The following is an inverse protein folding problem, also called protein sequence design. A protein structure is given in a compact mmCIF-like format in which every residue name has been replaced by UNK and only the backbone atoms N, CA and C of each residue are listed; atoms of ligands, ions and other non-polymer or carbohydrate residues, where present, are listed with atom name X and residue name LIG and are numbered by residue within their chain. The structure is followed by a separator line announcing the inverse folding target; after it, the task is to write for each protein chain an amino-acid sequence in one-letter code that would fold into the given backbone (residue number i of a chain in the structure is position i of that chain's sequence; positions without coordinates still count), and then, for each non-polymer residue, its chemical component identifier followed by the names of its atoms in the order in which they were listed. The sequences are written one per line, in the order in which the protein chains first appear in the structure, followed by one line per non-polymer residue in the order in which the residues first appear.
data_IF_306403415741
#
_entry.id   IF_306403415741
#
_cell.length_a   1.000
_cell.length_b   1.000
_cell.length_c   1.000
_cell.angle_alpha   90.00
_cell.angle_beta   90.00
_cell.angle_gamma   90.00
#
_symmetry.space_group_name_H-M   'P 1'
#
loop_
_entity.id
_entity.type
_entity.pdbx_description
1 polymer ?
#
# COMPACT_ATOMS: atom_id res chain seq x y z
N UNK A 1 -4.39 7.26 -27.23
CA UNK A 1 -5.03 7.25 -25.97
C UNK A 1 -4.42 6.56 -24.57
N UNK A 2 -3.83 4.78 -25.27
CA UNK A 2 -3.20 4.41 -23.64
C UNK A 2 -2.73 4.95 -22.59
N UNK A 3 -1.91 5.94 -22.70
CA UNK A 3 -1.26 6.65 -22.23
C UNK A 3 -1.77 8.06 -21.48
N UNK A 4 -3.04 8.22 -22.03
CA UNK A 4 -3.91 9.35 -21.41
C UNK A 4 -4.77 8.55 -20.68
N UNK A 5 -5.04 7.27 -20.76
CA UNK A 5 -5.58 6.41 -19.78
C UNK A 5 -4.69 6.23 -18.83
N UNK A 6 -3.95 6.09 -18.99
CA UNK A 6 -2.78 5.69 -17.83
C UNK A 6 -2.79 6.89 -16.87
N UNK A 7 -2.63 7.95 -17.23
CA UNK A 7 -2.17 9.20 -16.51
C UNK A 7 -3.68 9.65 -15.75
N UNK A 8 -5.15 9.21 -16.72
CA UNK A 8 -6.19 9.40 -16.36
C UNK A 8 -6.17 8.14 -14.87
N UNK A 9 -5.74 7.37 -14.96
CA UNK A 9 -5.74 6.55 -13.49
C UNK A 9 -4.69 6.75 -12.59
N UNK A 10 -3.67 7.10 -12.90
CA UNK A 10 -3.07 7.80 -11.99
C UNK A 10 -3.65 9.07 -11.24
N UNK A 11 -4.11 10.00 -11.87
CA UNK A 11 -4.59 10.97 -11.53
C UNK A 11 -6.44 11.13 -10.61
N UNK A 12 -7.47 10.37 -11.22
CA UNK A 12 -8.65 10.23 -10.34
C UNK A 12 -8.89 10.03 -8.86
N UNK A 13 -8.02 8.33 -8.78
CA UNK A 13 -7.71 8.14 -7.33
C UNK A 13 -7.37 9.28 -6.41
N UNK A 14 -6.25 10.33 -6.73
CA UNK A 14 -5.54 11.35 -6.04
C UNK A 14 -6.62 12.32 -5.79
N UNK A 15 -7.52 12.58 -6.87
CA UNK A 15 -8.77 13.23 -6.60
C UNK A 15 -9.81 12.71 -5.57
N UNK A 16 -10.26 11.60 -5.55
CA UNK A 16 -10.84 10.99 -5.03
C UNK A 16 -10.49 10.78 -3.30
N UNK A 17 -8.99 11.01 -3.37
CA UNK A 17 -8.47 10.93 -2.11
C UNK A 17 -8.43 11.66 -1.05
N UNK A 18 -8.45 13.20 -2.09
CA UNK A 18 -8.51 14.40 -1.29
C UNK A 18 -10.17 14.82 -0.67
N UNK A 19 -11.05 14.16 -1.49
CA UNK A 19 -12.20 14.49 -1.08
C UNK A 19 -12.40 13.53 0.26
N UNK A 20 -12.07 12.31 0.23
CA UNK A 20 -12.39 11.74 1.51
C UNK A 20 -11.54 12.39 3.03
N UNK A 21 -10.22 12.24 2.32
CA UNK A 21 -9.51 13.17 3.34
C UNK A 21 -10.06 14.59 3.95
N UNK A 22 -10.94 15.33 3.04
CA UNK A 22 -11.27 16.34 3.63
C UNK A 22 -12.31 16.10 4.23
N UNK A 23 -12.82 14.90 4.68
CA UNK A 23 -13.97 14.22 4.81
C UNK A 23 -13.84 13.59 6.44
N UNK A 24 -12.52 12.75 6.33
CA UNK A 24 -11.87 12.31 7.72
C UNK A 24 -11.47 13.76 8.73
N UNK A 25 -11.17 14.66 7.93
CA UNK A 25 -11.33 15.97 9.05
C UNK A 25 -9.30 15.98 9.18
N UNK A 26 -8.80 16.69 10.28
CA UNK A 26 -7.53 16.77 10.09
C UNK A 26 -7.55 15.56 11.52
N UNK A 27 -6.12 14.82 11.36
CA UNK A 27 -5.89 13.75 12.06
C UNK A 27 -4.48 14.42 12.95
N UNK A 28 -4.62 15.85 13.27
CA UNK A 28 -3.95 16.12 14.75
C UNK A 28 -2.35 16.51 14.00
N UNK A 29 -1.78 15.95 13.11
CA UNK A 29 -0.01 16.16 12.77
C UNK A 29 -0.27 16.08 11.17
N UNK A 30 0.29 17.35 10.58
CA UNK A 30 0.48 16.75 9.03
C UNK A 30 1.02 15.79 8.61
N UNK A 31 2.06 14.77 9.25
CA UNK A 31 2.31 13.21 9.08
C UNK A 31 1.73 12.47 9.28
N UNK A 32 0.81 12.20 9.97
CA UNK A 32 -0.92 11.76 9.97
C UNK A 32 -1.53 12.41 8.48
N UNK A 33 -1.71 13.34 8.10
CA UNK A 33 -2.67 13.44 7.06
C UNK A 33 -2.13 13.03 5.93
N UNK A 34 -0.65 13.20 5.95
CA UNK A 34 0.04 12.75 4.92
C UNK A 34 -0.21 10.98 4.61
N UNK A 35 0.27 10.28 5.73
CA UNK A 35 0.07 8.98 5.88
C UNK A 35 -1.37 8.50 5.44
N UNK A 36 -2.48 9.01 6.06
CA UNK A 36 -3.93 8.68 5.44
C UNK A 36 -3.97 9.15 4.15
N UNK A 37 -3.64 9.96 3.84
CA UNK A 37 -4.13 10.83 2.19
C UNK A 37 -2.94 9.16 1.48
N UNK A 38 -1.79 8.99 1.26
CA UNK A 38 -1.33 8.23 0.60
C UNK A 38 -1.99 6.77 0.60
N UNK A 39 -2.26 6.14 1.88
CA UNK A 39 -2.44 4.86 2.26
C UNK A 39 -3.76 4.62 1.67
N UNK A 40 -4.92 5.88 1.68
CA UNK A 40 -6.42 5.78 0.88
C UNK A 40 -5.86 5.99 -0.45
N UNK A 41 -4.46 6.48 -1.08
CA UNK A 41 -4.66 6.93 -2.36
C UNK A 41 -3.91 5.76 -3.03
N UNK A 42 -3.46 4.96 -2.57
CA UNK A 42 -2.94 3.24 -2.53
C UNK A 42 -3.72 2.03 -2.49
N UNK A 43 -5.16 2.64 -1.69
CA UNK A 43 -6.35 1.90 -1.47
C UNK A 43 -6.93 1.72 -2.38
N UNK A 44 -7.70 3.13 -2.65
CA UNK A 44 -8.49 3.03 -3.95
C UNK A 44 -7.92 3.05 -5.44
N UNK A 45 -6.46 2.84 -6.02
CA UNK A 45 -5.54 2.43 -6.48
C UNK A 45 -5.73 1.03 -6.76
N UNK A 46 -5.82 0.26 -6.15
CA UNK A 46 -5.69 -1.46 -6.01
C UNK A 46 -6.74 -1.83 -5.95
N UNK A 47 -8.07 -1.63 -4.65
CA UNK A 47 -9.23 -1.93 -4.86
C UNK A 47 -9.76 -1.90 -6.03
N UNK A 48 -10.31 -0.52 -6.94
CA UNK A 48 -10.80 -0.95 -8.30
C UNK A 48 -10.62 -1.89 -9.34
N UNK A 49 -8.86 -2.16 -8.92
CA UNK A 49 -8.86 -3.10 -10.09
C UNK A 49 -8.80 -4.33 -9.74
N UNK A 50 -8.79 -4.38 -8.37
CA UNK A 50 -9.24 -6.19 -7.79
C UNK A 50 -11.08 -6.34 -8.28
N UNK A 51 -11.38 -5.52 -8.47
CA UNK A 51 -13.43 -5.08 -8.76
C UNK A 51 -13.35 -5.38 -10.01
N UNK A 52 -12.49 -4.92 -11.10
CA UNK A 52 -12.29 -5.45 -12.40
C UNK A 52 -11.96 -6.21 -13.07
N UNK A 53 -10.93 -6.74 -12.01
CA UNK A 53 -10.57 -7.95 -12.54
C UNK A 53 -11.64 -9.90 -12.07
N UNK A 54 -11.99 -9.55 -10.92
CA UNK A 54 -13.03 -10.11 -10.49
C UNK A 54 -14.21 -10.11 -11.14
N UNK A 55 -14.86 -9.18 -11.59
CA UNK A 55 -15.88 -9.06 -12.76
C UNK A 55 -15.39 -9.66 -14.53
N UNK A 56 -13.96 -9.64 -14.91
CA UNK A 56 -13.47 -9.65 -15.62
C UNK A 56 -13.14 -11.71 -15.68
N UNK A 57 -13.02 -11.47 -14.24
CA UNK A 57 -13.02 -13.35 -14.13
C UNK A 57 -14.11 -14.05 -13.66
N UNK A 58 -15.48 -13.68 -13.56
CA UNK A 58 -16.86 -14.02 -13.56
C UNK A 58 -17.40 -13.99 -14.89
N UNK A 59 -16.77 -13.43 -16.17
CA UNK A 59 -16.72 -13.30 -17.44
C UNK A 59 -18.16 -12.86 -17.55
N UNK A 60 -18.18 -11.31 -17.08
CA UNK A 60 -18.36 -10.37 -17.53
C UNK A 60 -18.42 -9.50 -18.91
N UNK A 61 -16.84 -9.31 -18.86
CA UNK A 61 -16.35 -9.17 -19.98
C UNK A 61 -14.93 -9.94 -20.53
N UNK A 62 -14.01 -10.53 -21.41
CA UNK A 62 -13.32 -10.81 -22.13
C UNK A 62 -12.23 -10.24 -21.12
N UNK A 63 -11.69 -9.15 -21.51
CA UNK A 63 -10.32 -8.05 -21.07
C UNK A 63 -10.86 -6.69 -20.55
N UNK A 64 -10.00 -6.45 -19.29
CA UNK A 64 -10.59 -5.24 -19.32
C UNK A 64 -8.83 -3.96 -19.79
N UNK A 65 -9.14 -2.99 -19.93
CA UNK A 65 -8.12 -1.80 -20.64
C UNK A 65 -7.70 -0.99 -19.57
N UNK A 66 -6.78 0.16 -20.04
CA UNK A 66 -6.82 1.33 -18.83
C UNK A 66 -7.86 2.39 -19.06
N UNK A 67 -8.69 2.33 -19.95
CA UNK A 67 -9.49 3.01 -20.70
C UNK A 67 -11.09 2.32 -19.56
N UNK A 68 -11.30 1.55 -19.27
CA UNK A 68 -11.87 0.55 -18.51
C UNK A 68 -11.72 1.26 -17.09
N UNK A 69 -10.55 1.15 -16.54
CA UNK A 69 -9.92 1.44 -15.48
C UNK A 69 -10.34 2.88 -15.36
N UNK A 70 -10.03 4.10 -16.37
CA UNK A 70 -10.05 5.09 -16.25
C UNK A 70 -11.59 5.27 -16.24
N UNK A 71 -12.60 5.10 -16.74
CA UNK A 71 -13.59 4.76 -16.42
C UNK A 71 -14.57 5.23 -15.33
N UNK A 72 -14.42 3.38 -14.22
CA UNK A 72 -14.22 2.97 -12.92
C UNK A 72 -13.93 4.33 -12.50
N UNK A 73 -12.70 4.47 -12.38
CA UNK A 73 -12.06 5.51 -11.81
C UNK A 73 -13.10 7.36 -12.15
N UNK A 74 -13.45 7.53 -13.03
CA UNK A 74 -14.56 8.54 -13.09
C UNK A 74 -15.74 8.38 -12.76
N UNK A 75 -15.97 7.06 -12.58
CA UNK A 75 -17.54 6.84 -11.73
C UNK A 75 -17.78 7.17 -10.25
N UNK A 76 -15.76 7.01 -9.73
CA UNK A 76 -16.17 6.89 -8.36
C UNK A 76 -15.82 8.15 -8.00
N UNK A 77 -15.22 8.98 -8.69
CA UNK A 77 -15.13 10.36 -8.58
C UNK A 77 -16.19 11.13 -8.45
N UNK A 78 -17.18 10.80 -9.35
CA UNK A 78 -18.76 11.56 -9.74
C UNK A 78 -19.44 11.55 -8.37
N UNK A 79 -19.37 9.91 -7.85
CA UNK A 79 -20.18 9.65 -6.68
C UNK A 79 -19.26 10.38 -5.60
N UNK A 80 -18.23 10.30 -5.31
CA UNK A 80 -17.63 10.83 -4.10
C UNK A 80 -17.97 12.57 -4.30
N UNK A 81 -18.18 13.10 -5.73
CA UNK A 81 -18.16 14.59 -5.73
C UNK A 81 -19.61 15.18 -5.11
N UNK A 82 -20.95 13.69 -5.91
CA UNK A 82 -21.80 14.01 -5.51
C UNK A 82 -22.31 13.73 -4.02
N UNK A 83 -21.86 12.93 -3.13
CA UNK A 83 -21.53 12.67 -1.78
C UNK A 83 -21.41 14.01 -1.09
N UNK A 84 -19.66 14.63 -1.68
CA UNK A 84 -19.62 15.61 -1.27
C UNK A 84 -20.94 16.79 -1.45
N UNK A 85 -21.45 17.42 -2.85
CA UNK A 85 -22.41 18.14 -2.77
C UNK A 85 -23.69 18.20 -1.71
N UNK A 86 -23.95 17.01 -1.94
CA UNK A 86 -25.48 16.68 -0.59
C UNK A 86 -24.75 17.22 0.71
N UNK A 87 -23.89 16.80 1.43
CA UNK A 87 -23.60 16.63 2.90
C UNK A 87 -21.76 17.53 3.33
N UNK A 88 -22.04 18.54 2.88
CA UNK A 88 -21.11 19.92 2.86
C UNK A 88 -20.30 19.38 4.13
N UNK A 89 -18.70 19.27 3.84
CA UNK A 89 -18.18 19.46 5.01
C UNK A 89 -18.20 20.65 6.04
N UNK A 90 -18.48 20.49 7.29
CA UNK A 90 -17.81 21.71 8.33
C UNK A 90 -16.18 22.15 7.77
N UNK A 91 -16.08 23.14 7.14
CA UNK A 91 -14.56 23.74 7.43
C UNK A 91 -13.79 23.78 8.06
N UNK A 92 -13.18 22.55 8.14
CA UNK A 92 -11.85 22.27 9.23
C UNK A 92 -10.86 23.32 9.17
N UNK A 93 -10.93 24.50 9.92
CA UNK A 93 -9.83 25.86 9.52
C UNK A 93 -8.83 25.05 10.07
N UNK A 94 -8.31 24.81 8.42
CA UNK A 94 -6.71 24.70 7.96
C UNK A 94 -5.82 25.48 8.94
N UNK A 95 -5.12 24.80 9.64
CA UNK A 95 -4.06 25.69 10.38
C UNK A 95 -2.83 25.95 9.30
N UNK A 96 -2.57 26.67 8.54
CA UNK A 96 -1.62 26.82 7.75
C UNK A 96 -0.43 26.56 7.97
N UNK A 97 0.54 25.60 8.16
CA UNK A 97 1.43 24.73 8.13
C UNK A 97 2.67 25.42 7.16
N UNK A 98 3.17 25.86 8.18
CA UNK A 98 4.65 26.39 7.42
C UNK A 98 5.58 25.57 7.44
N UNK A 99 6.16 25.23 6.20
CA UNK A 99 7.50 23.37 6.07
C UNK A 99 8.47 24.68 6.69
N UNK A 100 8.59 25.44 6.56
CA UNK A 100 9.61 26.84 6.97
C UNK A 100 9.76 26.92 8.20
N UNK A 101 8.63 27.34 8.88
CA UNK A 101 8.56 27.15 10.45
C UNK A 101 9.60 26.21 11.05
N UNK A 102 8.86 25.02 10.79
CA UNK A 102 8.73 24.03 10.80
C UNK A 102 10.67 23.21 11.03
N UNK A 103 11.05 23.97 9.86
CA UNK A 103 12.45 22.91 9.21
C UNK A 103 13.59 24.26 10.03
N UNK A 104 13.02 25.67 10.76
CA UNK A 104 14.01 26.60 11.45
C UNK A 104 14.39 26.06 13.11
N UNK A 105 12.85 25.74 13.30
CA UNK A 105 13.38 24.49 14.69
C UNK A 105 13.82 23.38 14.93
N UNK A 106 14.26 22.97 13.59
CA UNK A 106 15.03 21.67 14.14
C UNK A 106 16.79 21.89 14.36
N UNK A 107 17.38 21.13 15.13
CA UNK A 107 19.08 20.91 15.27
C UNK A 107 19.59 21.21 13.86
N UNK A 108 20.66 21.51 13.81
CA UNK A 108 21.36 21.88 12.58
C UNK A 108 21.72 20.32 12.00
N UNK A 109 22.44 19.54 13.22
CA UNK A 109 22.33 18.41 12.43
C UNK A 109 21.59 17.18 12.21
N UNK A 110 20.71 17.98 12.26
CA UNK A 110 18.99 17.20 11.87
C UNK A 110 18.89 17.21 10.41
N UNK A 111 19.04 18.80 10.34
CA UNK A 111 18.56 19.53 8.93
C UNK A 111 19.34 18.78 8.04
N UNK A 112 21.19 18.82 8.05
CA UNK A 112 22.08 18.34 7.81
C UNK A 112 21.78 17.04 7.16
N UNK A 113 21.43 16.13 8.05
CA UNK A 113 21.06 14.34 8.14
C UNK A 113 20.04 14.60 6.79
N UNK A 114 19.12 14.99 7.14
CA UNK A 114 18.04 15.44 6.34
C UNK A 114 18.19 15.67 4.44
N UNK A 115 19.30 16.77 4.41
CA UNK A 115 19.58 17.28 3.24
C UNK A 115 20.50 16.08 2.64
N UNK A 116 21.43 15.63 3.18
CA UNK A 116 22.24 14.16 2.61
C UNK A 116 21.42 13.18 2.18
N UNK A 117 20.58 12.62 2.71
CA UNK A 117 19.59 11.67 2.61
C UNK A 117 19.04 11.90 1.89
N UNK A 118 18.07 13.06 1.37
CA UNK A 118 17.64 13.59 0.43
C UNK A 118 17.92 13.84 -1.10
N UNK A 119 19.00 14.21 -0.51
CA UNK A 119 20.26 14.26 -1.95
C UNK A 119 21.17 13.37 -2.46
N UNK A 120 20.69 12.11 -1.68
CA UNK A 120 21.30 10.73 -2.34
C UNK A 120 19.80 9.77 -2.81
N UNK A 121 18.88 10.27 -2.32
CA UNK A 121 17.23 10.28 -2.93
C UNK A 121 16.97 10.52 -4.43
N UNK A 122 17.42 11.99 -4.34
CA UNK A 122 17.37 12.92 -5.71
C UNK A 122 18.29 11.90 -6.55
N UNK A 123 19.59 11.83 -6.20
CA UNK A 123 20.50 11.43 -6.98
C UNK A 123 19.83 10.17 -7.78
N UNK A 124 19.58 9.39 -7.13
CA UNK A 124 19.41 7.82 -7.36
C UNK A 124 17.72 8.03 -7.97
N UNK A 125 16.93 8.73 -7.91
CA UNK A 125 15.89 9.51 -8.90
C UNK A 125 16.17 9.75 -9.92
N UNK A 126 17.12 10.68 -9.96
CA UNK A 126 17.41 11.47 -11.78
C UNK A 126 18.21 10.22 -12.21
N UNK A 127 18.86 9.47 -11.71
CA UNK A 127 19.66 8.10 -12.56
C UNK A 127 18.23 7.11 -12.73
N UNK A 128 17.26 7.06 -11.84
CA UNK A 128 15.99 6.15 -12.57
C UNK A 128 15.20 6.87 -13.48
N UNK A 129 14.56 8.03 -13.58
CA UNK A 129 14.60 8.50 -14.54
C UNK A 129 15.08 8.53 -15.51
N UNK A 130 16.72 8.59 -15.73
CA UNK A 130 17.35 8.60 -16.49
C UNK A 130 17.63 7.64 -17.49
N UNK A 131 17.51 6.60 -16.98
CA UNK A 131 17.76 5.07 -17.04
C UNK A 131 16.58 3.87 -17.03
N UNK A 132 17.23 2.92 -17.98
CA UNK A 132 16.30 2.03 -17.97
C UNK A 132 16.19 0.91 -16.25
N UNK A 133 14.81 0.65 -15.73
CA UNK A 133 14.75 -0.40 -14.91
C UNK A 133 15.66 -1.69 -14.47
N UNK A 134 16.46 -1.41 -13.97
CA UNK A 134 18.00 -2.18 -13.69
C UNK A 134 17.35 -3.53 -12.71
N UNK A 135 17.65 -4.68 -13.06
CA UNK A 135 17.44 -5.25 -11.86
C UNK A 135 18.93 -5.33 -11.14
N UNK A 136 19.20 -5.75 -9.63
CA UNK A 136 20.59 -5.69 -9.24
C UNK A 136 21.23 -6.95 -9.58
N UNK A 137 22.09 -6.90 -10.80
CA UNK A 137 23.43 -7.92 -11.27
C UNK A 137 24.51 -8.08 -10.44
N UNK A 138 24.81 -9.04 -9.59
CA UNK A 138 26.37 -9.10 -8.84
C UNK A 138 26.91 -10.30 -9.34
N UNK A 139 27.79 -9.46 -10.15
CA UNK A 139 28.73 -10.99 -10.72
C UNK A 139 29.25 -11.79 -9.48
N UNK A 140 28.98 -13.04 -10.03
CA UNK A 140 29.41 -13.74 -9.00
C UNK A 140 29.03 -14.35 -8.17
N UNK A 141 27.94 -13.72 -7.49
CA UNK A 141 26.75 -14.73 -6.91
C UNK A 141 25.72 -15.27 -7.59
N UNK A 142 25.70 -16.39 -6.96
CA UNK A 142 24.82 -17.49 -8.21
C UNK A 142 23.29 -17.43 -7.98
N UNK A 143 22.62 -16.49 -7.58
CA UNK A 143 21.08 -16.21 -7.18
C UNK A 143 20.70 -15.68 -8.59
N UNK A 144 19.46 -16.43 -9.13
CA UNK A 144 18.88 -16.19 -9.99
C UNK A 144 18.23 -14.58 -10.45
N UNK A 145 18.35 -14.19 -11.67
CA UNK A 145 18.43 -13.07 -12.00
C UNK A 145 17.30 -12.30 -10.97
N UNK A 146 17.85 -10.61 -11.52
CA UNK A 146 17.08 -9.96 -10.42
C UNK A 146 15.55 -10.47 -10.44
N UNK A 147 14.27 -10.85 -9.25
CA UNK A 147 13.09 -11.31 -9.37
C UNK A 147 12.09 -10.42 -10.31
N UNK A 148 12.40 -8.98 -10.16
CA UNK A 148 11.87 -8.02 -10.52
C UNK A 148 12.00 -7.95 -12.12
N UNK A 149 13.00 -8.57 -12.86
CA UNK A 149 13.08 -8.42 -14.56
C UNK A 149 13.12 -9.59 -15.10
N UNK A 150 13.12 -10.65 -13.78
CA UNK A 150 12.47 -12.28 -14.58
C UNK A 150 10.76 -12.61 -14.50
N UNK A 151 10.16 -11.87 -13.96
CA UNK A 151 9.28 -12.47 -13.45
C UNK A 151 8.47 -11.37 -13.03
N UNK A 152 8.49 -10.31 -11.81
CA UNK A 152 7.38 -8.95 -11.84
C UNK A 152 7.60 -7.94 -12.93
N UNK A 153 8.27 -7.51 -13.86
CA UNK A 153 7.86 -6.83 -14.64
C UNK A 153 7.31 -7.27 -15.72
N UNK A 154 7.74 -8.42 -16.45
CA UNK A 154 6.92 -9.78 -17.41
C UNK A 154 5.65 -9.62 -17.05
N UNK A 155 5.26 -10.25 -15.72
CA UNK A 155 3.77 -10.28 -15.15
C UNK A 155 2.79 -8.73 -15.18
N UNK A 156 3.15 -7.64 -15.16
CA UNK A 156 2.81 -6.42 -15.21
C UNK A 156 2.50 -5.99 -16.56
N UNK A 157 3.73 -6.27 -17.45
CA UNK A 157 3.56 -6.60 -19.01
C UNK A 157 2.40 -7.08 -19.37
N UNK A 158 2.39 -8.56 -18.88
CA UNK A 158 1.37 -9.29 -19.23
C UNK A 158 -0.33 -8.80 -19.13
N UNK A 159 -0.77 -8.44 -17.95
CA UNK A 159 -1.70 -7.86 -17.22
C UNK A 159 -1.95 -6.85 -18.44
N UNK A 160 -0.87 -6.23 -18.59
CA UNK A 160 -1.57 -4.40 -19.58
C UNK A 160 -1.93 -5.17 -21.04
N UNK A 161 -1.29 -6.18 -21.39
CA UNK A 161 -1.44 -6.66 -22.95
C UNK A 161 -2.55 -7.50 -22.82
N UNK A 162 -2.61 -8.60 -21.94
CA UNK A 162 -4.10 -9.67 -22.15
C UNK A 162 -5.40 -9.37 -21.71
N UNK A 163 -5.05 -7.71 -20.46
CA UNK A 163 -6.14 -7.29 -19.42
C UNK A 163 -6.81 -7.74 -19.17
N UNK A 164 -6.05 -8.80 -18.33
CA UNK A 164 -6.43 -9.90 -17.76
C UNK A 164 -5.60 -9.76 -16.20
N UNK A 165 -6.14 -10.44 -15.32
CA UNK A 165 -5.19 -11.03 -14.20
C UNK A 165 -5.13 -11.96 -13.87
N UNK A 166 -5.64 -13.03 -14.59
CA UNK A 166 -5.84 -14.53 -14.72
C UNK A 166 -4.47 -14.56 -14.51
N UNK A 167 -4.33 -16.72 -14.43
CA UNK A 167 -3.30 -17.00 -13.32
C UNK A 167 -2.77 -18.07 -14.87
N UNK A 168 -1.92 -17.80 -15.50
CA UNK A 168 -1.85 -18.82 -16.84
C UNK A 168 -1.30 -20.06 -16.43
N UNK A 169 -1.66 -21.08 -17.27
CA UNK A 169 -0.94 -22.36 -17.35
C UNK A 169 0.41 -22.22 -17.37
N UNK A 170 1.12 -23.37 -16.32
CA UNK A 170 2.13 -23.81 -16.37
C UNK A 170 3.38 -23.24 -15.58
N UNK A 171 2.99 -21.80 -15.02
CA UNK A 171 3.99 -20.46 -14.71
C UNK A 171 3.38 -20.04 -13.00
N UNK A 172 3.88 -21.09 -12.14
CA UNK A 172 3.45 -20.75 -10.61
C UNK A 172 3.99 -19.50 -10.30
N UNK A 173 4.89 -18.81 -10.71
CA UNK A 173 5.37 -17.35 -10.42
C UNK A 173 4.23 -16.31 -11.11
N UNK A 174 3.26 -16.17 -11.70
CA UNK A 174 2.37 -15.20 -11.93
C UNK A 174 1.07 -15.59 -10.64
N UNK A 175 1.09 -16.98 -10.15
CA UNK A 175 -0.10 -16.82 -9.02
C UNK A 175 -0.20 -16.41 -8.00
N UNK A 176 1.13 -15.72 -7.47
CA UNK A 176 1.90 -15.05 -6.50
C UNK A 176 1.13 -13.65 -6.43
N UNK A 177 0.12 -13.01 -5.08
CA UNK A 177 0.03 -12.29 -4.80
C UNK A 177 0.97 -10.50 -4.86
N UNK A 178 0.42 -9.78 -6.00
CA UNK A 178 1.32 -8.87 -6.86
C UNK A 178 0.33 -7.21 -7.01
N UNK A 179 0.10 -6.67 -5.58
CA UNK A 179 -0.46 -5.27 -5.19
C UNK A 179 0.93 -4.28 -5.95
N UNK A 180 2.17 -4.77 -5.53
CA UNK A 180 2.99 -3.61 -6.35
C UNK A 180 3.38 -3.89 -7.60
N UNK A 181 2.81 -4.61 -8.32
CA UNK A 181 3.13 -5.11 -10.14
C UNK A 181 1.90 -3.93 -10.61
N UNK A 182 0.97 -4.29 -10.10
CA UNK A 182 -0.45 -3.29 -10.57
C UNK A 182 -0.50 -2.40 -10.65
N UNK A 183 0.75 -1.25 -9.94
CA UNK A 183 0.77 -0.01 -10.35
C UNK A 183 1.76 0.32 -11.27
N UNK A 184 2.91 -0.75 -11.19
CA UNK A 184 3.59 -1.26 -12.87
C UNK A 184 3.25 -1.11 -13.89
N UNK A 185 1.99 -1.80 -13.61
CA UNK A 185 1.15 -2.20 -14.97
C UNK A 185 0.42 -1.03 -15.78
N UNK A 186 0.25 -0.13 -14.57
CA UNK A 186 -0.61 1.26 -15.01
C UNK A 186 0.62 2.27 -15.47
N UNK A 187 1.56 1.93 -14.58
CA UNK A 187 2.62 2.86 -15.22
C UNK A 187 3.43 2.58 -16.45
N UNK A 188 3.29 1.10 -16.84
CA UNK A 188 3.91 0.88 -18.00
C UNK A 188 2.98 1.24 -19.41
N UNK A 189 2.02 1.68 -18.81
CA UNK A 189 0.73 1.80 -19.68
C UNK A 189 0.91 3.92 -19.98
N UNK A 190 2.15 4.29 -19.54
CA UNK A 190 2.39 5.89 -19.82
C UNK A 190 3.28 5.54 -21.03
N UNK A 191 4.06 4.73 -21.10
CA UNK A 191 5.20 5.05 -22.31
C UNK A 191 6.49 5.27 -21.29
N UNK A 192 6.26 5.52 -20.39
CA UNK A 192 7.79 5.70 -19.83
C UNK A 192 8.09 4.72 -18.74
N UNK A 193 8.69 3.62 -19.08
CA UNK A 193 9.05 2.32 -18.43
C UNK A 193 10.25 3.11 -17.44
N UNK A 194 10.47 3.72 -17.00
CA UNK A 194 11.20 4.10 -15.77
C UNK A 194 10.37 4.49 -14.72
N UNK A 195 9.10 4.85 -15.35
CA UNK A 195 8.56 5.39 -13.69
C UNK A 195 7.47 3.96 -13.31
N UNK A 196 8.40 2.56 -13.62
CA UNK A 196 7.43 1.78 -12.34
C UNK A 196 7.87 1.75 -11.57
N UNK A 197 8.63 1.99 -10.43
CA UNK A 197 9.42 2.16 -9.07
C UNK A 197 8.48 3.45 -8.49
N UNK A 198 7.86 4.11 -8.84
CA UNK A 198 7.24 5.37 -8.43
C UNK A 198 6.56 5.18 -7.22
N UNK A 199 5.67 3.88 -7.07
CA UNK A 199 5.55 3.47 -6.02
C UNK A 199 5.95 2.76 -4.82
N UNK A 200 7.41 1.90 -5.53
CA UNK A 200 8.18 1.92 -4.09
C UNK A 200 8.84 3.55 -3.52
N UNK A 201 8.69 4.25 -3.72
CA UNK A 201 9.46 5.54 -3.67
C UNK A 201 8.11 6.05 -2.58
N UNK A 202 6.72 5.83 -3.55
CA UNK A 202 5.26 6.36 -1.96
C UNK A 202 5.22 5.34 -1.12
N UNK A 203 6.16 4.28 -1.02
CA UNK A 203 6.31 3.19 -0.44
C UNK A 203 7.47 3.72 0.87
N UNK A 204 8.71 4.08 0.37
CA UNK A 204 9.25 4.81 1.38
C UNK A 204 9.10 5.89 2.02
N UNK A 205 8.37 6.73 1.45
CA UNK A 205 7.65 7.70 1.97
C UNK A 205 6.40 7.59 3.38
N UNK A 206 5.67 6.57 2.96
CA UNK A 206 4.66 5.86 3.86
C UNK A 206 5.90 4.91 4.65
N UNK A 207 6.85 4.58 4.42
CA UNK A 207 7.61 3.50 5.46
C UNK A 207 8.37 4.72 6.42
N UNK A 208 9.26 5.74 6.06
CA UNK A 208 9.49 7.49 6.46
C UNK A 208 8.14 8.09 7.56
N UNK A 209 7.01 8.27 7.05
CA UNK A 209 6.04 8.97 8.02
C UNK A 209 5.36 7.91 9.14
N UNK A 210 5.48 6.75 8.39
CA UNK A 210 4.95 5.87 9.76
C UNK A 210 6.07 5.60 10.88
N UNK A 211 7.19 5.33 10.80
CA UNK A 211 8.15 5.51 11.17
C UNK A 211 8.03 6.59 12.52
N UNK A 212 8.14 7.60 11.76
CA UNK A 212 8.33 8.81 12.69
C UNK A 212 7.16 9.06 13.12
N UNK A 213 5.61 8.47 13.09
CA UNK A 213 4.83 8.51 13.90
C UNK A 213 4.91 7.37 14.90
N UNK A 214 5.47 6.48 14.50
CA UNK A 214 5.38 5.61 16.35
C UNK A 214 6.44 5.96 16.64
N UNK A 215 7.52 6.92 16.13
CA UNK A 215 8.55 7.17 17.08
C UNK A 215 8.02 8.19 17.92
N UNK A 216 7.29 9.04 17.54
CA UNK A 216 6.69 9.96 18.41
C UNK A 216 5.49 9.31 19.61
N UNK A 217 4.85 8.19 18.94
CA UNK A 217 4.11 7.49 20.39
C UNK A 217 5.26 6.70 21.30
N UNK A 218 6.47 6.80 21.40
CA UNK A 218 7.34 6.55 22.19
C UNK A 218 7.92 7.63 23.06
N UNK A 219 6.88 8.64 22.53
CA UNK A 219 7.10 10.04 23.67
C UNK A 219 8.97 10.72 23.66
N UNK A 220 9.33 10.02 22.70
CA UNK A 220 10.66 11.06 22.17
C UNK A 220 10.23 12.55 21.44
N UNK A 221 11.17 13.11 21.00
CA UNK A 221 11.29 14.81 20.49
C UNK A 221 10.83 14.22 19.23
N UNK A 222 10.69 15.46 18.56
CA UNK A 222 9.65 15.36 17.04
C UNK A 222 11.54 15.30 16.34
N UNK A 223 12.71 16.17 16.40
CA UNK A 223 13.80 15.87 16.14
C UNK A 223 14.27 14.32 16.21
N UNK A 224 14.15 13.80 17.33
CA UNK A 224 14.40 12.36 17.50
C UNK A 224 13.61 11.44 16.45
N UNK A 225 12.43 11.92 16.44
CA UNK A 225 11.56 10.72 15.51
C UNK A 225 12.26 11.14 14.45
N UNK A 226 12.19 12.09 13.73
CA UNK A 226 12.95 12.85 12.46
C UNK A 226 14.01 11.83 11.98
N UNK A 227 15.24 11.96 13.34
CA UNK A 227 16.46 11.23 12.90
C UNK A 227 16.39 9.32 12.31
N UNK A 228 15.28 9.09 13.92
CA UNK A 228 15.36 7.27 13.69
C UNK A 228 14.55 7.28 12.29
N UNK A 229 13.67 8.26 11.59
CA UNK A 229 12.78 8.26 10.42
C UNK A 229 13.82 7.91 8.75
N UNK A 230 15.10 9.14 9.28
CA UNK A 230 16.28 9.15 8.51
C UNK A 230 16.98 8.40 8.56
N UNK A 231 17.31 7.43 9.73
CA UNK A 231 18.34 6.65 9.72
C UNK A 231 17.81 5.34 8.54
N UNK A 232 16.49 5.09 8.90
CA UNK A 232 15.55 3.95 8.71
C UNK A 232 16.06 4.00 6.94
N UNK A 233 15.46 5.14 6.36
CA UNK A 233 15.11 5.41 5.17
C UNK A 233 16.80 5.83 4.60
N UNK A 234 18.08 5.92 4.96
CA UNK A 234 19.53 5.45 4.93
C UNK A 234 20.08 4.55 4.61
N UNK A 235 18.96 3.31 5.25
CA UNK A 235 19.72 2.12 5.66
C UNK A 235 19.96 1.66 3.81
N UNK A 236 21.23 1.02 3.42
CA UNK A 236 21.16 0.63 1.69
C UNK A 236 20.37 -0.10 1.72
N UNK A 237 20.18 -0.87 1.69
CA UNK A 237 18.55 -2.14 1.79
C UNK A 237 17.58 -1.88 1.55
N UNK A 238 17.27 -0.52 1.95
CA UNK A 238 15.92 -0.04 1.78
C UNK A 238 15.99 1.15 0.75
N UNK A 239 17.41 2.10 0.31
CA UNK A 239 17.77 2.47 -0.41
C UNK A 239 17.66 2.29 -1.62
N UNK A 240 18.67 0.80 -2.04
CA UNK A 240 18.61 -0.22 -3.40
C UNK A 240 17.22 -0.76 -3.67
N UNK A 241 16.19 -1.04 -2.51
CA UNK A 241 14.87 -1.59 -3.22
C UNK A 241 13.96 -0.85 -3.27
N UNK A 242 14.33 0.40 -3.06
CA UNK A 242 13.59 1.81 -3.52
C UNK A 242 13.34 1.63 -4.99
N UNK A 243 14.61 1.93 -5.65
CA UNK A 243 15.20 2.30 -7.19
C UNK A 243 15.11 0.80 -7.68
N UNK A 244 14.65 -0.66 -7.36
CA UNK A 244 15.08 -1.90 -7.90
C UNK A 244 13.47 -2.70 -7.95
N UNK A 245 13.10 -3.05 -8.96
CA UNK A 245 12.09 -3.29 -9.06
C UNK A 245 11.51 -4.79 -7.88
N UNK A 246 12.03 -4.79 -6.88
CA UNK A 246 11.48 -5.41 -5.40
C UNK A 246 9.83 -4.99 -5.29
N UNK A 247 9.61 -5.76 -4.18
CA UNK A 247 8.45 -5.41 -3.63
C UNK A 247 8.23 -5.01 -2.15
N UNK A 248 9.51 -5.55 -1.54
CA UNK A 248 10.18 -5.66 0.12
C UNK A 248 9.35 -4.35 0.29
N UNK A 249 10.19 -2.92 0.02
CA UNK A 249 9.59 -2.14 0.55
C UNK A 249 8.35 -1.33 0.42
N UNK A 250 7.98 -1.82 -0.21
CA UNK A 250 6.81 -1.48 -1.09
C UNK A 250 5.61 -2.02 0.23
N UNK A 251 5.51 -3.54 0.53
CA UNK A 251 5.05 -4.25 1.38
C UNK A 251 5.06 -4.15 2.96
N UNK A 252 6.40 -3.62 3.24
CA UNK A 252 7.04 -3.43 4.78
C UNK A 252 6.43 -1.88 5.28
N UNK A 253 6.37 -1.15 4.42
CA UNK A 253 5.89 0.20 4.66
C UNK A 253 4.58 0.18 4.96
N UNK A 254 3.22 -0.50 4.44
CA UNK A 254 2.45 -0.79 4.86
C UNK A 254 2.31 -1.41 6.31
N UNK A 255 3.11 -2.64 6.43
CA UNK A 255 3.16 -3.12 8.16
C UNK A 255 3.26 -2.01 9.17
N UNK A 256 4.16 -1.04 8.65
CA UNK A 256 4.41 0.00 10.00
C UNK A 256 3.31 0.50 9.63
N UNK A 257 2.37 0.92 8.18
CA UNK A 257 1.45 2.13 8.55
C UNK A 257 0.18 1.51 8.83
N UNK A 258 0.13 0.04 9.48
CA UNK A 258 -1.08 -0.57 9.79
C UNK A 258 -0.83 -0.53 11.64
N UNK A 259 0.46 -0.38 12.15
CA UNK A 259 1.11 -0.42 13.49
C UNK A 259 0.94 0.97 13.60
N UNK A 260 1.34 2.24 13.01
CA UNK A 260 1.18 3.75 13.22
C UNK A 260 -0.38 3.98 13.39
N UNK A 261 -1.35 3.70 12.24
CA UNK A 261 -2.63 3.95 12.43
C UNK A 261 -2.83 3.35 14.08
N UNK A 262 -2.98 2.22 14.43
CA UNK A 262 -3.27 1.83 15.62
C UNK A 262 -2.83 2.08 16.84
N UNK A 263 -1.97 2.68 16.72
CA UNK A 263 -1.06 3.49 18.09
C UNK A 263 -2.01 4.54 18.08
N UNK A 264 -2.13 5.67 17.08
CA UNK A 264 -3.13 6.87 16.66
C UNK A 264 -3.98 6.49 17.44
N UNK A 265 -5.42 5.45 17.44
CA UNK A 265 -6.60 5.40 17.54
C UNK A 265 -7.03 6.09 18.69
N UNK A 266 -6.51 6.83 19.42
CA UNK A 266 -7.18 7.43 20.76
C UNK A 266 -6.90 8.72 20.84
N UNK A 267 -5.73 9.26 20.14
CA UNK A 267 -4.86 10.27 20.11
C UNK A 267 -5.89 11.62 20.23
N UNK A 268 -7.28 11.76 20.60
CA UNK A 268 -7.69 13.06 20.94
C UNK A 268 -8.68 13.19 22.09
N UNK A 269 -8.93 13.55 22.98
CA UNK A 269 -9.74 14.02 24.32
C UNK A 269 -11.56 14.00 23.94
N UNK A 270 -11.57 14.23 22.88
CA UNK A 270 -13.04 14.73 22.62
C UNK A 270 -14.07 13.65 21.57
N UNK A 271 -15.23 14.00 22.21
CA UNK A 271 -16.44 12.67 21.86
C UNK A 271 -16.49 12.65 20.31
N UNK A 272 -16.06 12.93 19.21
CA UNK A 272 -15.59 12.37 18.04
C UNK A 272 -14.46 11.14 17.89
N UNK A 273 -14.25 10.56 19.22
CA UNK A 273 -12.96 9.61 19.52
C UNK A 273 -13.60 8.26 18.89
N UNK A 274 -14.91 8.43 18.90
CA UNK A 274 -15.21 6.54 18.38
C UNK A 274 -15.88 6.24 16.57
N UNK A 275 -15.40 7.58 15.95
CA UNK A 275 -15.75 7.51 14.88
C UNK A 275 -14.33 7.49 14.24
N UNK A 276 -13.54 8.08 15.04
CA UNK A 276 -11.98 8.27 14.74
C UNK A 276 -11.27 7.45 14.86
N UNK A 277 -11.57 6.07 16.10
CA UNK A 277 -11.16 5.13 16.53
C UNK A 277 -11.40 3.97 15.08
N UNK A 278 -12.81 4.00 14.74
CA UNK A 278 -12.73 2.94 13.41
C UNK A 278 -12.29 3.47 12.39
N UNK A 279 -12.52 4.97 11.70
CA UNK A 279 -11.58 4.91 10.69
C UNK A 279 -9.88 4.76 10.82
N UNK A 280 -9.44 4.83 11.99
CA UNK A 280 -7.61 4.44 12.55
C UNK A 280 -8.02 2.57 12.17
N UNK A 281 -9.13 1.96 12.33
CA UNK A 281 -8.97 0.52 12.40
C UNK A 281 -9.13 0.34 11.65
N UNK A 282 -9.98 0.55 10.11
CA UNK A 282 -10.24 0.72 8.97
C UNK A 282 -8.83 0.67 7.96
N UNK A 283 -8.38 1.87 8.67
CA UNK A 283 -6.87 2.44 7.89
C UNK A 283 -5.68 1.06 8.47
N UNK A 284 -5.73 0.37 9.27
CA UNK A 284 -4.85 -0.20 9.67
C UNK A 284 -4.82 -1.29 9.29
N UNK A 285 -6.51 -2.00 9.15
CA UNK A 285 -6.84 -3.00 8.07
C UNK A 285 -6.13 -3.46 6.80
N UNK A 286 -6.84 -2.11 5.91
CA UNK A 286 -6.39 -2.02 4.76
C UNK A 286 -5.00 -1.75 4.59
N UNK A 287 -4.32 -1.24 5.61
CA UNK A 287 -2.26 -0.94 5.27
C UNK A 287 -2.47 -2.70 5.31
N UNK A 288 -2.43 -3.16 6.41
CA UNK A 288 -1.86 -4.46 6.25
C UNK A 288 -2.54 -5.31 5.18
N UNK A 289 -3.48 -5.51 4.86
CA UNK A 289 -4.30 -5.94 4.00
C UNK A 289 -3.04 -5.96 2.84
N UNK A 290 -2.97 -4.17 2.09
CA UNK A 290 -2.31 -3.69 1.07
C UNK A 290 -0.68 -4.90 1.44
N UNK A 291 -0.27 -5.09 2.35
CA UNK A 291 0.91 -5.56 2.69
C UNK A 291 1.03 -7.07 2.14
N UNK A 292 -0.17 -8.04 3.00
CA UNK A 292 -0.34 -9.14 2.55
C UNK A 292 -0.51 -9.76 1.14
N UNK A 293 -1.06 -8.67 0.38
CA UNK A 293 -1.76 -8.93 -1.36
C UNK A 293 -0.23 -8.64 -2.17
N UNK A 294 0.78 -8.12 -1.52
CA UNK A 294 2.03 -7.84 -2.24
C UNK A 294 3.08 -9.17 -2.19
N UNK A 295 2.67 -9.73 -1.02
CA UNK A 295 3.56 -10.79 -0.63
C UNK A 295 2.92 -12.12 -0.25
N UNK A 296 2.84 -13.72 -0.16
CA UNK A 296 2.17 -14.53 0.80
C UNK A 296 2.95 -14.12 2.01
N UNK A 297 4.21 -13.88 1.91
CA UNK A 297 5.55 -13.88 3.35
C UNK A 297 4.62 -13.24 4.28
N UNK A 298 4.14 -11.80 3.61
CA UNK A 298 3.41 -10.62 4.95
C UNK A 298 2.47 -11.47 5.16
N UNK A 299 1.22 -12.26 5.16
CA UNK A 299 0.81 -13.43 6.27
C UNK A 299 1.07 -13.70 7.24
N UNK A 300 2.27 -13.82 7.40
CA UNK A 300 2.67 -14.47 9.00
C UNK A 300 2.70 -13.02 9.78
N UNK A 301 3.11 -12.18 9.09
CA UNK A 301 2.79 -10.52 10.13
C UNK A 301 1.71 -10.63 9.99
N UNK A 302 0.81 -10.48 8.64
CA UNK A 302 -0.74 -9.91 9.18
C UNK A 302 -1.24 -10.79 9.99
N UNK A 303 -1.19 -12.06 10.24
CA UNK A 303 -1.67 -12.73 11.09
C UNK A 303 -1.33 -12.32 12.99
N UNK A 304 0.06 -12.25 13.02
CA UNK A 304 0.50 -11.45 14.00
C UNK A 304 0.16 -10.26 14.80
N UNK A 305 0.15 -9.00 13.37
CA UNK A 305 -1.16 -8.28 14.29
C UNK A 305 -2.11 -8.19 14.66
N UNK A 306 -2.63 -9.09 13.69
CA UNK A 306 -4.17 -8.88 13.90
C UNK A 306 -4.47 -10.13 15.04
N UNK A 307 -3.67 -10.89 15.70
CA UNK A 307 -3.34 -11.66 16.93
C UNK A 307 -3.31 -10.72 18.03
N UNK A 308 -2.53 -9.50 17.88
CA UNK A 308 -2.05 -8.73 19.04
C UNK A 308 -3.02 -7.40 18.79
N UNK A 309 -3.67 -7.00 18.06
CA UNK A 309 -4.15 -6.25 17.95
C UNK A 309 -5.84 -6.77 18.74
N UNK A 310 -6.45 -8.09 18.08
CA UNK A 310 -7.24 -8.63 18.87
C UNK A 310 -7.43 -8.31 20.43
N UNK A 311 -6.24 -9.24 20.86
CA UNK A 311 -5.84 -9.25 22.17
C UNK A 311 -5.74 -7.75 22.87
N UNK A 312 -5.22 -6.85 22.39
CA UNK A 312 -5.63 -5.17 23.10
C UNK A 312 -6.39 -4.86 22.84
N UNK A 313 -7.52 -4.79 21.93
CA UNK A 313 -8.65 -4.43 21.89
C UNK A 313 -9.71 -5.09 22.91
N UNK A 314 -9.40 -6.87 23.13
CA UNK A 314 -10.41 -7.27 24.31
C UNK A 314 -9.89 -7.07 25.79
N UNK A 315 -9.06 -6.62 25.50
CA UNK A 315 -8.46 -6.13 26.96
C UNK A 315 -8.48 -4.95 27.39
N UNK A 316 -9.29 -3.95 26.22
CA UNK A 316 -9.35 -2.34 26.11
C UNK A 316 -11.09 -2.42 25.96
N UNK A 317 -11.73 -3.72 26.24
CA UNK A 317 -13.54 -3.58 25.79
C UNK A 317 -13.83 -2.48 26.36
N UNK A 318 -13.50 -2.05 27.81
CA UNK A 318 -14.02 -1.05 28.59
C UNK A 318 -13.97 0.24 28.10
N UNK A 319 -13.18 0.45 27.06
CA UNK A 319 -12.88 1.58 26.31
C UNK A 319 -13.19 2.25 25.05
N UNK A 320 -14.78 0.97 24.92
CA UNK A 320 -15.23 1.05 23.45
C UNK A 320 -17.01 0.96 23.61
N UNK A 321 -17.51 1.36 22.78
CA UNK A 321 -18.76 1.45 22.85
C UNK A 321 -19.62 0.30 22.24
N UNK A 322 -18.92 -0.34 21.69
CA UNK A 322 -19.45 -1.33 20.75
C UNK A 322 -18.40 -2.28 21.12
N UNK A 323 -19.66 -3.81 20.65
CA UNK A 323 -19.15 -5.21 20.48
C UNK A 323 -17.37 -5.50 20.15
N UNK A 324 -16.53 -6.55 20.92
CA UNK A 324 -15.27 -6.88 20.53
C UNK A 324 -15.86 -7.44 18.95
N UNK A 325 -16.44 -8.07 19.13
CA UNK A 325 -16.93 -9.30 17.23
C UNK A 325 -17.82 -7.81 16.79
N UNK A 326 -18.30 -7.26 16.57
CA UNK A 326 -18.64 -5.79 16.08
C UNK A 326 -17.10 -5.13 15.27
N UNK A 327 -15.88 -4.67 15.78
CA UNK A 327 -14.70 -4.32 15.83
C UNK A 327 -14.01 -5.37 15.17
N UNK A 328 -14.16 -6.64 15.75
CA UNK A 328 -13.36 -7.38 15.18
C UNK A 328 -13.67 -7.77 13.29
N UNK A 329 -14.86 -7.96 12.96
CA UNK A 329 -15.38 -7.88 11.68
C UNK A 329 -14.79 -6.95 11.09
N UNK A 330 -14.91 -5.57 11.60
CA UNK A 330 -14.67 -4.50 10.57
C UNK A 330 -13.03 -4.71 10.38
N UNK A 331 -12.02 -5.14 11.49
CA UNK A 331 -10.88 -5.13 11.05
C UNK A 331 -10.51 -6.23 10.08
N UNK A 332 -11.22 -7.21 10.30
CA UNK A 332 -11.70 -8.50 9.00
C UNK A 332 -12.00 -8.42 7.90
N UNK A 333 -12.68 -7.27 7.79
CA UNK A 333 -12.87 -6.65 6.43
C UNK A 333 -12.07 -5.71 5.70
N UNK A 334 -11.59 -4.94 6.40
CA UNK A 334 -10.79 -3.83 6.07
C UNK A 334 -9.43 -4.62 6.00
N UNK A 335 -8.79 -5.45 6.54
CA UNK A 335 -7.95 -6.26 5.97
C UNK A 335 -8.28 -7.29 4.55
N UNK A 336 -9.06 -7.99 4.58
CA UNK A 336 -9.55 -8.57 3.46
C UNK A 336 -10.11 -7.93 2.04
N UNK A 337 -10.14 -6.77 2.15
CA UNK A 337 -10.45 -6.08 1.00
C UNK A 337 -9.59 -5.63 0.25
N UNK A 338 -8.44 -5.45 0.55
CA UNK A 338 -7.24 -5.51 -0.60
C UNK A 338 -6.49 -6.48 -0.45
N UNK A 339 -6.95 -7.98 -0.44
CA UNK A 339 -5.97 -9.02 -0.33
C UNK A 339 -6.66 -10.09 -0.92
N UNK A 340 -8.31 -9.77 -1.02
CA UNK A 340 -8.49 -11.28 -1.08
C UNK A 340 -8.90 -11.98 -2.46
N UNK A 341 -9.05 -10.55 -3.02
CA UNK A 341 -8.74 -11.09 -4.48
C UNK A 341 -7.72 -11.93 -5.07
N UNK A 342 -6.42 -11.98 -4.36
CA UNK A 342 -5.21 -13.18 -4.70
C UNK A 342 -5.53 -14.40 -4.75
N UNK A 343 -6.21 -14.61 -3.59
CA UNK A 343 -6.46 -16.19 -3.05
C UNK A 343 -7.71 -16.32 -3.42
N UNK A 344 -8.72 -15.31 -3.75
CA UNK A 344 -10.09 -16.11 -4.41
C UNK A 344 -9.86 -16.23 -5.60
N UNK A 345 -9.05 -15.64 -6.29
CA UNK A 345 -8.57 -15.86 -7.76
C UNK A 345 -7.65 -16.80 -8.04
N UNK A 346 -6.72 -17.63 -6.89
CA UNK A 346 -5.51 -18.68 -7.15
C UNK A 346 -6.41 -20.16 -6.62
N UNK A 347 -7.03 -19.47 -5.39
CA UNK A 347 -8.90 -20.96 -5.49
C UNK A 347 -9.67 -21.02 -6.54
N UNK A 348 -9.88 -20.18 -7.21
CA UNK A 348 -10.58 -20.29 -8.70
C UNK A 348 -10.17 -21.02 -9.70
N UNK A 349 -8.93 -20.55 -9.88
CA UNK A 349 -8.20 -21.04 -11.08
C UNK A 349 -7.31 -22.34 -10.68
N UNK A 350 -6.92 -22.75 -9.21
CA UNK A 350 -5.96 -23.91 -8.68
C UNK A 350 -6.44 -24.64 -7.78
N UNK A 351 -7.81 -24.17 -7.32
CA UNK A 351 -8.37 -24.84 -6.09
C UNK A 351 -7.57 -25.12 -4.95
N UNK A 352 -6.21 -24.31 -4.60
CA UNK A 352 -5.75 -24.07 -3.78
C UNK A 352 -5.47 -22.43 -3.71
N UNK A 353 -6.31 -21.74 -2.47
CA UNK A 353 -5.92 -20.49 -1.98
C UNK A 353 -4.63 -19.89 -1.99
N UNK A 354 -3.83 -20.84 -1.57
CA UNK A 354 -2.18 -20.40 -1.57
C UNK A 354 -1.24 -20.96 -2.41
N UNK A 355 -1.74 -21.37 -3.26
CA UNK A 355 -0.78 -21.74 -4.98
C UNK A 355 0.10 -21.26 -4.87
N UNK A 356 1.68 -21.27 -5.43
CA UNK A 356 2.17 -22.59 -5.50
C UNK A 356 2.15 -23.52 -4.16
N UNK A 357 1.72 -23.05 -3.09
CA UNK A 357 2.06 -23.68 -1.62
C UNK A 357 1.02 -25.04 -1.54
N UNK A 358 2.22 -25.79 -1.01
CA UNK A 358 1.33 -26.60 -0.74
C UNK A 358 0.57 -26.53 0.44
N UNK A 359 -0.30 -27.28 1.02
CA UNK A 359 -0.94 -26.87 2.35
C UNK A 359 -1.11 -28.21 2.97
N UNK A 360 -0.51 -29.19 4.35
CA UNK A 360 -0.81 -30.10 4.83
C UNK A 360 -1.29 -29.89 6.17
N UNK A 361 -2.04 -30.90 6.41
CA UNK A 361 -2.38 -30.87 8.25
C UNK A 361 -1.98 -31.91 8.77
N UNK A 362 -1.19 -32.40 9.59
CA UNK A 362 -1.06 -33.22 10.09
C UNK A 362 -0.66 -34.31 9.37
N UNK A 363 0.09 -34.18 8.41
CA UNK A 363 0.60 -35.18 7.26
C UNK A 363 -0.25 -35.42 6.31
N UNK A 364 -1.88 -35.16 6.17
CA UNK A 364 -2.79 -34.88 4.93
C UNK A 364 -2.71 -34.26 4.72
N UNK A 365 -2.31 -33.55 3.01
CA UNK A 365 -2.43 -32.65 1.54
C UNK A 365 -4.32 -32.24 1.93
N UNK A 366 -4.33 -30.93 2.40
CA UNK A 366 -5.37 -30.07 2.25
C UNK A 366 -5.52 -29.28 0.64
N UNK A 367 -4.49 -28.59 0.81
CA UNK A 367 -4.51 -28.42 -0.74
C UNK A 367 -3.21 -28.45 -1.35
N UNK A 368 -3.39 -29.54 -2.85
CA UNK A 368 -2.09 -29.26 -3.53
C UNK A 368 -1.28 -28.02 -4.19
N UNK A 369 0.12 -28.25 -3.81
CA UNK A 369 0.76 -26.90 -4.53
C UNK A 369 1.32 -27.72 -5.91
N UNK A 370 2.26 -26.33 -6.79
CA UNK A 370 3.16 -26.67 -7.83
C UNK A 370 3.91 -28.30 -7.59
N UNK A 371 3.87 -28.82 -8.40
CA UNK A 371 4.84 -30.16 -9.05
C UNK A 371 5.66 -29.43 -10.31
N UNK A 372 6.63 -29.48 -9.65
CA UNK A 372 7.73 -29.59 -11.49
C UNK A 372 7.40 -30.98 -11.51
N UNK A 373 6.55 -31.33 -13.11
CA UNK A 373 6.47 -32.20 -13.83
C UNK A 373 7.82 -32.49 -14.71
#
# INVERSE_FOLDING_TARGET
MQTICAILSLTLPAFSTILICRRLGNWGSQAANILVGLVLYVSLFIIRIHIIATLQLIGLFDAFSLLTIAIFDTLILLGLYAWSYFKPTTESESRKFSLLSYFKELPKSVLISLVIVSSCYLAFAINLLSSYPQGFFMEGVGWSGPDGVYYRLPLAVRWLQNGSLSIPPNTWRYALPGNAEIPMMVLLGTGWHSSVLVFNLVGTIILAGSTYLIALKCNVSRAAALVVSTILVSVPLINFQTFLVYTEVYGSSFILAAIAFFLYRYDQENTSSQKRFLVSLVLAGLSIGLAIGTKVAFLVYGAAFFSIVVFVLFRERDKHRKSPAFIMTILAAAILVPCVFWFGRAFFTTGNPLYPIKVELLGRTIFDGYTIE
#
